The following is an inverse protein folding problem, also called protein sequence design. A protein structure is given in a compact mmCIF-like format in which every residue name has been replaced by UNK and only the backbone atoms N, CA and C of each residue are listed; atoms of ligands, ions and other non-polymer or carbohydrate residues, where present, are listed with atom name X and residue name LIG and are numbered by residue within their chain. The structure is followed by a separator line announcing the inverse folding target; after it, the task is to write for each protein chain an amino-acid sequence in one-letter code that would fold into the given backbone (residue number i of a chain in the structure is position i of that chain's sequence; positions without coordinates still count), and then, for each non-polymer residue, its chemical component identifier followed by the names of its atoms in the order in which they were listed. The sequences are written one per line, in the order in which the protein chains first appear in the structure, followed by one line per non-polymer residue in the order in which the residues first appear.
data_IF_487424185617
#
_entry.id   IF_487424185617
#
_cell.length_a   1.000
_cell.length_b   1.000
_cell.length_c   1.000
_cell.angle_alpha   90.00
_cell.angle_beta   90.00
_cell.angle_gamma   90.00
#
_symmetry.space_group_name_H-M   'P 1'
#
loop_
_entity.id
_entity.type
_entity.pdbx_description
1 polymer ?
#
# COMPACT_ATOMS: atom_id res chain seq x y z
N UNK A 1 20.85 -10.46 -41.92
CA UNK A 1 21.21 -10.56 -40.79
C UNK A 1 19.94 -10.31 -39.88
N UNK A 2 19.78 -11.04 -39.17
CA UNK A 2 18.13 -11.82 -38.43
C UNK A 2 18.34 -10.86 -37.15
N UNK A 3 16.93 -10.72 -37.18
CA UNK A 3 16.26 -9.45 -36.55
C UNK A 3 15.85 -11.20 -35.01
N UNK A 4 16.65 -11.50 -34.21
CA UNK A 4 16.05 -12.65 -33.30
C UNK A 4 15.50 -11.38 -32.20
N UNK A 5 14.48 -10.86 -32.13
CA UNK A 5 13.49 -10.61 -31.36
C UNK A 5 12.81 -12.25 -30.43
N UNK A 6 13.27 -11.85 -29.46
CA UNK A 6 12.48 -12.68 -27.89
C UNK A 6 11.20 -13.09 -28.40
N UNK A 7 10.98 -13.97 -29.24
CA UNK A 7 9.54 -14.69 -28.69
C UNK A 7 9.86 -16.03 -27.63
N UNK A 8 9.45 -15.07 -26.27
CA UNK A 8 8.95 -15.16 -25.49
C UNK A 8 7.60 -15.64 -25.06
N UNK A 9 7.00 -17.40 -25.47
CA UNK A 9 5.93 -17.49 -25.29
C UNK A 9 5.27 -17.14 -24.00
N UNK A 10 3.77 -16.85 -23.75
CA UNK A 10 3.66 -16.75 -22.25
C UNK A 10 2.92 -17.64 -21.81
N UNK A 11 3.78 -18.12 -20.60
CA UNK A 11 3.68 -19.56 -19.83
C UNK A 11 1.69 -19.58 -19.88
N UNK A 12 1.31 -20.89 -20.14
CA UNK A 12 -0.17 -20.94 -19.89
C UNK A 12 -0.62 -20.47 -18.27
N UNK A 13 -1.53 -19.60 -18.16
CA UNK A 13 -1.80 -19.02 -16.99
C UNK A 13 -2.73 -20.30 -16.50
N UNK A 14 -2.53 -20.48 -15.12
CA UNK A 14 -3.60 -21.48 -14.50
C UNK A 14 -4.83 -20.57 -13.98
N UNK A 15 -5.83 -21.49 -14.18
CA UNK A 15 -6.86 -20.42 -14.04
C UNK A 15 -7.20 -20.56 -12.68
N UNK A 16 -6.75 -18.89 -12.23
CA UNK A 16 -7.25 -18.82 -10.84
C UNK A 16 -8.60 -18.37 -10.35
N UNK A 17 -9.24 -18.32 -9.10
CA UNK A 17 -10.40 -18.01 -9.01
C UNK A 17 -9.93 -16.13 -9.00
N UNK A 18 -11.06 -15.92 -8.84
CA UNK A 18 -11.05 -14.23 -9.13
C UNK A 18 -10.89 -13.19 -7.09
N UNK A 19 -11.03 -13.85 -6.24
CA UNK A 19 -10.46 -13.73 -5.01
C UNK A 19 -9.11 -13.96 -4.76
N UNK A 20 -8.24 -15.34 -5.34
CA UNK A 20 -6.99 -15.69 -5.68
C UNK A 20 -6.56 -14.60 -6.77
N UNK A 21 -6.91 -14.19 -7.84
CA UNK A 21 -6.44 -13.61 -8.36
C UNK A 21 -6.05 -11.94 -8.23
N UNK A 22 -6.88 -11.46 -7.42
CA UNK A 22 -7.25 -10.02 -6.48
C UNK A 22 -5.93 -10.50 -5.27
N UNK A 23 -5.12 -11.14 -4.61
CA UNK A 23 -4.32 -11.16 -4.21
C UNK A 23 -3.37 -11.49 -4.53
N UNK A 24 -3.02 -11.92 -5.55
CA UNK A 24 -1.90 -12.24 -6.33
C UNK A 24 -1.49 -10.86 -7.13
N UNK A 25 -2.45 -10.18 -7.32
CA UNK A 25 -1.51 -9.01 -8.11
C UNK A 25 -1.22 -7.68 -7.02
N UNK A 26 -1.45 -7.88 -5.35
CA UNK A 26 -0.64 -7.10 -4.76
C UNK A 26 0.48 -7.87 -4.28
N UNK A 27 0.44 -9.26 -4.04
CA UNK A 27 2.02 -9.92 -4.05
C UNK A 27 2.88 -9.96 -5.23
N UNK A 28 2.22 -9.77 -6.54
CA UNK A 28 3.34 -9.97 -7.91
C UNK A 28 3.71 -8.48 -8.14
N UNK A 29 3.15 -7.34 -7.16
CA UNK A 29 3.79 -6.17 -7.68
C UNK A 29 4.83 -5.68 -6.55
N UNK A 30 4.70 -6.67 -5.16
CA UNK A 30 5.64 -7.09 -4.50
C UNK A 30 6.84 -7.95 -4.80
N UNK A 31 6.67 -8.33 -5.17
CA UNK A 31 7.74 -9.38 -6.21
C UNK A 31 8.62 -9.16 -7.16
N UNK A 32 7.94 -7.89 -7.95
CA UNK A 32 8.42 -7.09 -8.94
C UNK A 32 9.40 -6.06 -8.50
N UNK A 33 9.40 -5.33 -7.16
CA UNK A 33 9.60 -4.52 -6.53
C UNK A 33 10.92 -5.34 -6.08
N UNK A 34 11.08 -6.35 -5.38
CA UNK A 34 12.00 -7.17 -4.74
C UNK A 34 12.94 -7.93 -5.58
N UNK A 35 12.36 -8.04 -6.92
CA UNK A 35 13.66 -8.43 -7.98
C UNK A 35 14.42 -6.93 -8.55
N UNK A 36 13.48 -5.95 -8.73
CA UNK A 36 14.35 -4.92 -8.86
C UNK A 36 15.29 -4.12 -8.45
N UNK A 37 14.53 -3.15 -7.46
CA UNK A 37 14.55 -1.98 -6.86
C UNK A 37 15.03 -2.62 -5.26
N UNK A 38 15.54 -2.11 -4.66
CA UNK A 38 16.22 -1.81 -3.31
C UNK A 38 15.88 -0.97 -2.26
N UNK A 39 15.67 -1.06 -1.35
CA UNK A 39 15.19 0.22 -0.59
C UNK A 39 16.34 1.30 -0.62
N UNK A 40 15.98 2.50 0.08
CA UNK A 40 17.03 3.72 -0.14
C UNK A 40 18.33 3.23 0.86
N UNK A 41 19.13 3.77 1.13
CA UNK A 41 19.80 4.04 2.14
C UNK A 41 19.91 4.80 3.37
N UNK A 42 20.01 5.34 4.75
CA UNK A 42 19.98 5.93 5.62
C UNK A 42 19.99 7.80 4.95
N UNK A 43 19.07 8.57 4.83
CA UNK A 43 19.19 9.94 3.96
C UNK A 43 19.15 9.77 2.89
N UNK A 44 18.65 8.84 2.31
CA UNK A 44 18.43 8.56 0.54
C UNK A 44 17.18 8.95 0.23
N UNK A 45 16.46 9.22 -0.87
CA UNK A 45 15.03 8.63 -1.15
C UNK A 45 15.35 8.21 -2.76
N UNK A 46 14.18 7.11 -3.03
CA UNK A 46 13.99 6.43 -3.98
C UNK A 46 12.68 7.14 -4.95
N UNK A 47 12.81 7.05 -6.04
CA UNK A 47 11.47 7.49 -6.83
C UNK A 47 11.50 6.63 -8.34
N UNK A 48 9.90 6.04 -8.06
CA UNK A 48 9.59 5.24 -9.02
C UNK A 48 8.39 5.66 -9.66
N UNK A 49 8.06 5.25 -10.64
CA UNK A 49 6.64 5.77 -11.32
C UNK A 49 5.70 4.03 -12.02
N UNK A 50 4.77 3.90 -11.30
CA UNK A 50 3.92 2.56 -11.78
C UNK A 50 2.98 2.95 -13.15
N UNK A 51 3.32 1.90 -13.77
CA UNK A 51 1.86 2.01 -15.20
C UNK A 51 1.34 0.83 -15.15
N UNK A 52 0.17 1.31 -15.55
CA UNK A 52 -0.90 0.58 -15.50
C UNK A 52 -1.54 -0.62 -14.16
N UNK A 53 -0.71 -0.09 -13.19
CA UNK A 53 -0.98 -1.04 -12.06
C UNK A 53 0.21 -1.62 -11.73
N UNK A 54 1.00 -1.69 -12.09
CA UNK A 54 2.53 -2.85 -12.37
C UNK A 54 2.30 -3.21 -10.77
N UNK A 55 2.36 -2.09 -9.85
CA UNK A 55 2.31 -2.22 -8.28
C UNK A 55 2.00 -0.50 -8.01
N UNK A 56 0.86 -1.31 -6.82
CA UNK A 56 0.62 -0.22 -5.57
C UNK A 56 0.83 0.06 -4.58
N UNK A 57 0.37 0.74 -3.77
CA UNK A 57 0.79 1.51 -2.63
C UNK A 57 1.07 0.48 -1.64
N UNK A 58 0.08 -0.26 -1.74
CA UNK A 58 -0.28 -2.07 -0.51
C UNK A 58 1.05 -2.69 -0.76
N UNK A 59 1.34 -2.82 -2.29
CA UNK A 59 2.91 -3.70 -2.70
C UNK A 59 3.88 -2.64 -2.09
N UNK A 60 4.28 -1.46 -2.60
CA UNK A 60 5.15 -1.12 -1.86
C UNK A 60 5.38 -1.43 -0.07
N UNK A 61 4.28 -1.29 0.70
CA UNK A 61 4.36 -1.73 2.41
C UNK A 61 4.64 -3.42 1.95
N UNK A 62 3.95 -4.22 1.30
CA UNK A 62 4.60 -5.75 1.43
C UNK A 62 5.84 -6.36 1.04
N UNK A 63 6.17 -5.05 0.29
CA UNK A 63 7.73 -5.22 -0.10
C UNK A 63 8.78 -4.80 0.59
N UNK A 64 8.50 -3.57 1.69
CA UNK A 64 9.25 -3.40 2.83
C UNK A 64 9.05 -4.35 4.01
N UNK A 65 7.81 -4.75 4.05
CA UNK A 65 7.62 -5.44 5.19
C UNK A 65 8.21 -7.38 5.15
N UNK A 66 8.97 -7.60 3.65
CA UNK A 66 9.33 -9.08 3.54
C UNK A 66 10.75 -8.73 4.53
N UNK A 67 11.27 -7.46 3.85
CA UNK A 67 12.81 -6.92 4.14
C UNK A 67 12.97 -6.46 5.57
N UNK A 68 12.48 -6.13 6.37
CA UNK A 68 12.10 -5.51 7.76
C UNK A 68 10.85 -5.77 8.25
N UNK A 69 10.80 -6.03 9.67
CA UNK A 69 9.77 -6.42 10.34
C UNK A 69 8.88 -4.75 10.69
N UNK A 70 7.82 -3.95 10.61
CA UNK A 70 6.77 -2.82 10.62
C UNK A 70 6.58 -2.70 12.04
N UNK A 71 6.88 -2.05 12.78
CA UNK A 71 6.54 -2.10 14.01
C UNK A 71 5.33 -0.97 13.89
N UNK A 72 5.20 0.23 13.35
CA UNK A 72 4.19 1.28 13.29
C UNK A 72 3.88 1.45 11.74
N UNK A 73 2.82 1.53 11.25
CA UNK A 73 2.00 2.12 9.89
C UNK A 73 1.30 2.80 10.04
N UNK A 74 1.41 4.17 9.56
CA UNK A 74 0.50 5.25 9.73
C UNK A 74 0.28 5.77 8.08
N UNK A 75 -1.08 5.65 7.51
CA UNK A 75 -1.75 5.59 5.74
C UNK A 75 -2.56 6.69 6.32
N UNK A 76 -2.35 7.66 5.63
CA UNK A 76 -3.56 8.73 4.94
C UNK A 76 -3.73 8.71 3.48
N UNK A 77 -5.16 7.85 3.19
CA UNK A 77 -5.61 8.14 1.89
C UNK A 77 -6.92 8.38 1.63
N UNK A 78 -7.44 8.51 0.66
CA UNK A 78 -8.83 8.74 -0.04
C UNK A 78 -9.59 7.39 0.69
N UNK A 79 -9.29 6.22 0.46
CA UNK A 79 -9.74 4.99 0.39
C UNK A 79 -8.72 3.81 0.80
N UNK A 80 -9.28 2.65 0.95
CA UNK A 80 -8.40 1.63 1.37
C UNK A 80 -9.09 0.31 0.40
N UNK A 81 -8.86 -0.14 -0.67
CA UNK A 81 -9.24 -1.49 -0.77
C UNK A 81 -9.63 -2.38 0.14
N UNK A 82 -9.97 -3.22 -0.41
CA UNK A 82 -10.59 -4.95 0.37
C UNK A 82 -9.34 -5.72 0.68
N UNK A 83 -8.89 -6.09 -0.68
CA UNK A 83 -7.48 -6.73 -0.39
C UNK A 83 -6.33 -6.02 0.07
N UNK A 84 -6.31 -4.76 0.23
CA UNK A 84 -5.24 -4.30 0.67
C UNK A 84 -5.22 -4.36 2.15
N UNK A 85 -6.58 -4.03 2.26
CA UNK A 85 -6.76 -4.61 4.08
C UNK A 85 -6.35 -5.59 4.47
N UNK A 86 -6.70 -6.56 3.67
CA UNK A 86 -7.11 -8.13 3.98
C UNK A 86 -5.03 -8.78 4.01
N UNK A 87 -4.19 -7.73 2.71
CA UNK A 87 -3.09 -7.91 3.11
C UNK A 87 -2.43 -7.67 3.83
N UNK A 88 -2.82 -6.52 4.76
CA UNK A 88 -2.45 -5.68 5.98
C UNK A 88 -2.45 -6.69 7.14
N UNK A 89 -3.88 -7.43 7.30
CA UNK A 89 -4.04 -8.26 8.38
C UNK A 89 -3.27 -9.30 7.90
N UNK A 90 -3.25 -10.27 6.56
CA UNK A 90 -2.16 -11.02 6.74
C UNK A 90 -0.94 -11.11 7.17
N UNK A 91 -0.10 -9.84 7.25
CA UNK A 91 1.18 -8.92 7.68
C UNK A 91 0.66 -9.13 9.17
N UNK A 92 0.30 -8.58 10.11
CA UNK A 92 -0.48 -9.03 11.37
C UNK A 92 -0.38 -10.64 11.62
N UNK A 93 -1.29 -11.45 11.57
CA UNK A 93 -1.21 -12.98 11.15
C UNK A 93 0.22 -13.55 11.15
N UNK A 94 1.26 -13.23 10.51
CA UNK A 94 2.28 -13.54 10.22
C UNK A 94 3.55 -12.80 11.13
N UNK A 95 3.33 -11.99 12.03
CA UNK A 95 4.13 -10.88 12.97
C UNK A 95 4.97 -10.12 12.52
N UNK A 96 4.48 -9.48 11.25
CA UNK A 96 5.27 -9.06 10.32
C UNK A 96 4.84 -7.38 10.44
N UNK A 97 3.86 -6.90 11.13
CA UNK A 97 3.37 -5.43 11.21
C UNK A 97 2.80 -5.76 13.05
N UNK A 98 3.11 -4.59 13.31
CA UNK A 98 2.17 -4.17 14.55
C UNK A 98 1.75 -3.14 14.37
N UNK A 99 1.15 -2.36 14.88
CA UNK A 99 0.02 -0.81 14.89
C UNK A 99 -0.19 -0.64 13.28
N UNK A 100 -1.61 -0.10 13.32
CA UNK A 100 -1.60 0.18 12.06
C UNK A 100 -2.91 1.67 12.83
N UNK A 101 -2.69 2.76 11.75
CA UNK A 101 -3.43 4.07 11.79
C UNK A 101 -3.87 4.62 10.50
N UNK A 102 -4.48 4.60 10.41
CA UNK A 102 -5.68 5.32 9.17
C UNK A 102 -6.11 6.86 9.30
N UNK A 103 -5.92 7.17 8.23
CA UNK A 103 -6.59 8.68 8.05
C UNK A 103 -7.26 8.58 6.89
N UNK A 104 -8.67 8.41 6.56
CA UNK A 104 -9.03 8.10 5.79
C UNK A 104 -9.95 9.93 4.91
N UNK A 105 -10.49 10.00 3.72
CA UNK A 105 -11.23 11.23 3.40
C UNK A 105 -12.72 11.20 4.07
N UNK A 106 -13.24 11.62 4.64
CA UNK A 106 -15.08 12.14 4.87
C UNK A 106 -15.67 11.74 3.87
N UNK A 107 -14.84 12.27 3.01
CA UNK A 107 -15.85 12.11 1.44
C UNK A 107 -16.40 10.85 1.31
N UNK A 108 -15.45 9.34 1.47
CA UNK A 108 -15.44 8.31 1.11
C UNK A 108 -16.78 7.91 1.79
N UNK A 109 -17.57 8.47 3.29
CA UNK A 109 -18.82 7.91 4.18
C UNK A 109 -19.81 9.10 3.62
N UNK A 110 -19.42 10.64 3.14
CA UNK A 110 -20.61 10.87 3.06
C UNK A 110 -21.13 11.03 0.96
N UNK A 111 -20.22 10.31 0.54
CA UNK A 111 -20.66 9.99 -1.24
C UNK A 111 -21.02 9.00 -1.28
N UNK A 112 -22.01 8.42 -0.25
CA UNK A 112 -23.22 7.39 -0.79
C UNK A 112 -24.30 7.74 -1.85
N UNK A 113 -23.87 8.93 -2.57
CA UNK A 113 -24.90 9.10 -3.38
C UNK A 113 -25.48 7.94 -4.06
N UNK A 114 -26.89 7.95 -3.52
CA UNK A 114 -28.07 6.97 -4.05
C UNK A 114 -27.95 5.55 -2.76
N UNK A 115 -27.63 5.92 -1.46
CA UNK A 115 -27.86 4.58 -0.52
C UNK A 115 -27.20 3.31 -0.82
N UNK A 116 -25.99 3.08 -1.56
CA UNK A 116 -25.62 2.32 -1.72
C UNK A 116 -24.20 2.14 -1.46
N UNK A 117 -23.60 2.00 0.15
CA UNK A 117 -22.81 1.83 0.49
C UNK A 117 -21.85 0.21 0.55
N UNK A 118 -22.61 -0.58 -0.45
CA UNK A 118 -22.15 -2.02 -0.59
C UNK A 118 -21.69 -2.57 0.46
N UNK A 119 -21.93 -2.32 2.12
CA UNK A 119 -21.16 -2.64 3.10
C UNK A 119 -19.58 -2.57 2.96
N UNK A 120 -19.43 -1.89 2.69
CA UNK A 120 -17.92 -1.40 2.39
C UNK A 120 -17.25 -1.00 3.43
N UNK A 121 -17.94 0.15 3.77
CA UNK A 121 -17.59 0.85 5.27
C UNK A 121 -17.78 0.42 6.66
N UNK A 122 -18.77 -0.34 6.80
CA UNK A 122 -18.80 -1.25 8.21
C UNK A 122 -18.18 -2.34 8.20
N UNK A 123 -17.63 -2.97 6.96
CA UNK A 123 -16.65 -4.36 6.70
C UNK A 123 -14.94 -3.56 7.24
N UNK A 124 -14.87 -2.54 6.40
CA UNK A 124 -13.78 -1.80 6.65
C UNK A 124 -13.24 -1.58 8.28
N UNK A 125 -14.39 -1.19 8.47
CA UNK A 125 -14.59 -0.80 9.99
C UNK A 125 -14.28 -1.78 11.53
N UNK A 126 -15.42 -3.04 10.61
CA UNK A 126 -15.49 -4.19 11.65
C UNK A 126 -13.74 -5.25 11.47
N UNK A 127 -12.63 -5.15 10.46
CA UNK A 127 -12.13 -5.38 10.06
C UNK A 127 -10.67 -4.80 11.24
N UNK A 128 -10.99 -3.25 10.88
CA UNK A 128 -10.08 -2.53 11.78
C UNK A 128 -10.29 -3.06 12.80
N UNK A 129 -11.07 -3.04 13.56
CA UNK A 129 -11.39 -3.07 15.09
C UNK A 129 -11.04 -4.49 15.85
N UNK A 130 -11.43 -5.75 14.44
CA UNK A 130 -10.75 -7.37 14.71
C UNK A 130 -9.82 -7.49 15.14
N UNK A 131 -8.96 -6.54 14.59
CA UNK A 131 -7.23 -6.59 14.12
C UNK A 131 -6.88 -5.70 14.70
N UNK A 132 -7.15 -4.88 15.70
CA UNK A 132 -7.05 -3.55 16.48
C UNK A 132 -6.20 -2.22 15.96
N UNK A 133 -6.33 -2.25 14.39
CA UNK A 133 -6.42 -1.55 13.69
C UNK A 133 -6.96 0.09 14.30
N UNK A 134 -6.25 1.13 13.98
CA UNK A 134 -7.26 2.76 14.21
C UNK A 134 -7.49 3.45 13.09
N UNK A 135 -8.48 4.31 13.01
CA UNK A 135 -8.91 5.08 11.98
C UNK A 135 -9.66 6.06 12.28
N UNK A 136 -9.72 7.30 11.57
CA UNK A 136 -10.46 8.24 12.07
C UNK A 136 -10.86 8.84 10.13
N UNK A 137 -11.85 9.78 10.15
CA UNK A 137 -12.06 10.34 8.77
C UNK A 137 -12.22 11.86 8.85
N UNK A 138 -10.99 12.07 8.03
CA UNK A 138 -11.18 14.33 7.83
C UNK A 138 -11.50 14.51 6.73
N UNK A 139 -10.71 16.04 6.35
CA UNK A 139 -11.13 16.86 4.90
C UNK A 139 -9.60 16.43 4.76
N UNK A 140 -9.47 15.22 3.72
CA UNK A 140 -7.96 14.17 3.47
C UNK A 140 -7.92 14.24 2.34
N UNK A 141 -6.78 14.57 1.52
CA UNK A 141 -6.47 14.48 -0.03
C UNK A 141 -5.22 13.88 -0.02
N UNK A 142 -4.27 14.14 1.34
CA UNK A 142 -2.95 13.16 1.23
C UNK A 142 -2.83 11.97 0.89
N UNK A 143 -1.52 11.16 0.49
CA UNK A 143 -1.11 10.05 -0.04
C UNK A 143 0.06 9.44 0.60
N UNK A 144 0.24 9.62 2.03
CA UNK A 144 1.25 9.22 2.63
C UNK A 144 0.80 8.20 3.46
N UNK A 145 2.31 7.31 3.80
CA UNK A 145 2.70 6.38 4.31
C UNK A 145 3.87 5.98 4.88
N UNK A 146 3.63 6.29 6.71
CA UNK A 146 4.86 5.98 7.39
C UNK A 146 5.52 4.72 8.10
N UNK A 147 6.38 4.12 7.94
CA UNK A 147 6.43 3.33 8.56
C UNK A 147 7.58 3.18 9.35
N UNK A 148 7.56 2.95 10.63
CA UNK A 148 8.24 2.76 11.26
C UNK A 148 8.57 1.06 11.34
N UNK A 149 10.19 0.78 10.84
CA UNK A 149 10.54 -0.28 10.86
C UNK A 149 11.46 -0.21 11.90
N UNK A 150 11.94 -1.70 12.14
CA UNK A 150 13.60 -2.54 12.92
C UNK A 150 14.76 -2.03 11.87
N UNK A 151 14.54 -1.40 10.57
CA UNK A 151 15.09 -0.80 9.57
C UNK A 151 15.29 0.66 9.56
N UNK A 152 14.58 1.54 10.20
CA UNK A 152 14.60 2.89 10.57
C UNK A 152 13.33 2.74 9.60
N UNK A 153 13.27 4.37 9.67
CA UNK A 153 11.74 5.21 9.53
C UNK A 153 11.75 5.26 8.30
N UNK A 154 10.54 5.44 7.50
CA UNK A 154 10.50 5.52 6.27
C UNK A 154 9.34 5.66 5.55
N UNK A 155 9.40 6.94 5.15
CA UNK A 155 8.57 7.29 4.24
C UNK A 155 8.18 7.03 2.73
N UNK A 156 6.20 7.13 2.37
CA UNK A 156 6.04 7.12 1.34
C UNK A 156 5.41 7.64 0.54
N UNK A 157 5.70 8.91 -0.22
CA UNK A 157 4.55 10.09 -1.00
C UNK A 157 4.10 9.44 -1.82
N UNK A 158 3.05 9.54 -2.23
CA UNK A 158 2.20 8.91 -3.36
C UNK A 158 1.05 9.40 -4.18
N UNK A 159 1.15 9.33 -5.60
CA UNK A 159 -0.06 9.78 -6.37
C UNK A 159 -1.05 8.89 -5.69
N UNK A 160 -0.98 7.19 -5.41
CA UNK A 160 -1.81 6.89 -5.34
C UNK A 160 -2.18 6.21 -4.00
N UNK A 161 -4.04 6.16 -4.12
CA UNK A 161 -4.69 5.45 -3.03
C UNK A 161 -4.18 4.28 -2.35
N UNK A 162 -4.40 3.72 -1.47
CA UNK A 162 -4.29 2.82 -0.55
C UNK A 162 -5.21 1.54 -1.50
N UNK A 163 -5.18 1.45 -2.91
CA UNK A 163 -6.29 0.62 -3.72
C UNK A 163 -5.56 0.43 -4.68
N UNK A 164 -5.77 -0.65 -5.22
CA UNK A 164 -5.76 -0.87 -6.73
C UNK A 164 -5.59 0.47 -7.37
N UNK A 165 -5.13 0.65 -8.61
CA UNK A 165 -5.40 2.01 -9.43
C UNK A 165 -4.61 1.21 -10.86
N UNK A 166 -5.31 1.56 -12.15
CA UNK A 166 -4.44 1.06 -13.25
C UNK A 166 -4.24 2.07 -14.07
N UNK A 167 -3.99 3.44 -13.16
CA UNK A 167 -3.39 4.47 -13.68
C UNK A 167 -2.09 5.01 -14.00
N UNK A 168 -0.84 5.50 -13.89
CA UNK A 168 0.16 5.59 -13.77
C UNK A 168 0.13 6.43 -12.44
N UNK A 169 0.82 6.26 -11.36
CA UNK A 169 1.26 6.66 -10.35
C UNK A 169 2.26 6.57 -9.67
N UNK A 170 2.82 7.72 -8.80
CA UNK A 170 4.12 7.70 -8.60
C UNK A 170 4.18 7.69 -7.37
N UNK A 171 5.52 7.30 -6.97
CA UNK A 171 5.78 7.35 -5.53
C UNK A 171 7.42 7.95 -5.04
N UNK A 172 7.61 8.81 -3.51
CA UNK A 172 8.91 8.62 -3.31
C UNK A 172 9.04 8.02 -2.01
N UNK A 173 10.28 7.02 -2.06
CA UNK A 173 10.45 6.72 -1.07
C UNK A 173 11.61 6.70 -0.34
N UNK A 174 11.32 7.74 1.21
CA UNK A 174 12.50 8.36 1.61
C UNK A 174 13.17 7.77 3.15
N UNK A 175 13.90 7.35 3.63
CA UNK A 175 14.35 6.95 3.99
C UNK A 175 15.27 7.55 5.07
N UNK A 176 14.34 8.49 5.78
CA UNK A 176 14.93 9.87 6.93
C UNK A 176 13.70 10.21 8.43
N UNK A 177 14.38 9.90 9.43
CA UNK A 177 13.92 10.58 10.69
C UNK A 177 13.12 11.65 10.93
N UNK A 178 13.64 12.99 10.00
CA UNK A 178 13.47 13.81 10.06
C UNK A 178 12.01 14.06 8.91
N UNK A 179 12.32 13.36 7.94
CA UNK A 179 10.95 13.63 6.77
C UNK A 179 9.86 12.78 7.76
N UNK A 180 10.48 11.64 8.17
CA UNK A 180 8.94 11.38 8.78
C UNK A 180 8.43 11.73 10.34
N UNK A 181 9.13 12.18 10.96
CA UNK A 181 8.11 12.79 11.91
C UNK A 181 7.94 13.90 11.60
N UNK A 182 8.67 15.11 10.47
CA UNK A 182 7.49 16.03 9.68
C UNK A 182 6.30 15.07 9.40
N UNK A 183 5.78 14.60 8.59
CA UNK A 183 4.52 14.06 8.54
C UNK A 183 4.16 13.35 9.31
N UNK A 184 4.51 12.68 10.31
CA UNK A 184 4.14 12.15 11.87
C UNK A 184 3.31 13.59 12.50
N UNK A 185 4.19 14.10 12.72
CA UNK A 185 3.35 15.58 13.64
C UNK A 185 2.01 16.25 12.63
N UNK A 186 2.43 16.22 11.51
CA UNK A 186 1.69 17.42 10.57
C UNK A 186 0.50 16.50 10.64
N UNK A 187 0.41 15.36 10.29
CA UNK A 187 -0.89 14.65 9.88
C UNK A 187 -1.14 13.55 11.52
N UNK A 188 -0.98 12.87 12.00
CA UNK A 188 -1.33 12.02 12.73
C UNK A 188 -1.16 12.74 15.00
N UNK A 189 -0.96 13.81 14.26
CA UNK A 189 -0.76 14.30 15.91
C UNK A 189 -2.11 14.39 16.91
#
# INVERSE_FOLDING_TARGET
MGDDVFDVEPEPVTAMTAKEKAVFSVYAGADLLARGVQLPGPGEALRMISYAGQFSSCSVVLWIAVQTKINSLYITTLRVGKKELQALCSLRDDDRLGDVHFILSGISRENTRGGKDYGYTDNFEQTCADYGFTWRYEKNHSKVILLDTEAGKITVETSSNFNENPKVEQFCITRDAGVYEFYKGGLFA
#
